data_IF_356348682834
#
_entry.id   IF_356348682834
#
_cell.length_a   1.000
_cell.length_b   1.000
_cell.length_c   1.000
_cell.angle_alpha   90.00
_cell.angle_beta   90.00
_cell.angle_gamma   90.00
#
_symmetry.space_group_name_H-M   'P 1'
#
loop_
_entity.id
_entity.type
_entity.pdbx_description
1 polymer ?
#
# COMPACT_ATOMS: atom_id res chain seq x y z
N UNK A 1 -23.34 -12.81 35.48
CA UNK A 1 -22.64 -11.88 36.70
C UNK A 1 -21.47 -12.31 37.26
N UNK A 2 -20.66 -11.81 37.53
CA UNK A 2 -19.23 -11.35 38.21
C UNK A 2 -18.48 -11.85 37.55
N UNK A 3 -17.69 -10.19 37.40
CA UNK A 3 -16.54 -9.81 36.75
C UNK A 3 -15.37 -9.37 37.49
N UNK A 4 -14.57 -10.86 37.56
CA UNK A 4 -13.67 -10.29 38.17
C UNK A 4 -13.09 -8.96 37.85
N UNK A 5 -12.79 -7.73 38.73
CA UNK A 5 -11.90 -7.14 38.51
C UNK A 5 -10.16 -7.21 38.64
N UNK A 6 -9.82 -7.35 37.57
CA UNK A 6 -7.74 -7.58 38.19
C UNK A 6 -7.42 -6.41 38.38
N UNK A 7 -6.95 -5.89 39.23
CA UNK A 7 -6.22 -4.76 40.02
C UNK A 7 -4.73 -5.12 39.95
N UNK A 8 -4.46 -4.61 38.28
CA UNK A 8 -2.99 -4.78 37.83
C UNK A 8 -1.77 -3.65 38.90
N UNK A 9 -1.26 -4.20 39.26
CA UNK A 9 -0.13 -3.14 40.37
C UNK A 9 0.92 -2.63 39.49
N UNK A 10 1.29 -1.31 39.52
CA UNK A 10 2.29 -0.58 38.78
C UNK A 10 3.57 -0.98 39.28
N UNK A 11 3.91 -1.51 38.02
CA UNK A 11 5.30 -1.74 37.89
C UNK A 11 6.28 -0.68 38.15
N UNK A 12 7.28 -0.83 39.03
CA UNK A 12 8.14 0.27 39.21
C UNK A 12 8.78 0.40 38.53
N UNK A 13 9.47 2.07 38.07
CA UNK A 13 9.88 2.86 36.83
C UNK A 13 11.67 2.34 37.13
N UNK A 14 12.11 1.64 36.47
CA UNK A 14 13.72 1.31 36.15
C UNK A 14 13.72 2.86 36.14
N UNK A 15 15.23 3.36 36.28
CA UNK A 15 15.87 4.07 36.97
C UNK A 15 16.61 4.44 35.12
N UNK A 16 16.34 5.70 35.11
CA UNK A 16 16.87 6.49 33.78
C UNK A 16 18.66 6.09 33.58
N UNK A 17 19.12 5.84 32.51
CA UNK A 17 20.67 6.35 32.61
C UNK A 17 20.72 7.65 32.18
N UNK A 18 21.50 7.92 33.32
CA UNK A 18 22.13 9.49 32.75
C UNK A 18 22.97 9.37 31.28
N UNK A 19 22.79 9.72 30.70
CA UNK A 19 23.82 10.49 29.35
C UNK A 19 23.96 11.53 29.93
N UNK A 20 25.39 11.76 30.11
CA UNK A 20 25.77 13.06 30.22
C UNK A 20 27.14 12.74 28.99
N UNK A 21 26.79 13.20 27.89
CA UNK A 21 27.73 13.66 26.64
C UNK A 21 27.63 15.19 26.20
N UNK A 22 28.45 15.90 26.96
CA UNK A 22 28.37 17.19 26.02
C UNK A 22 29.16 17.23 24.52
N UNK A 23 28.37 17.28 23.56
CA UNK A 23 28.93 16.98 22.37
C UNK A 23 29.41 18.56 21.98
N UNK A 24 30.53 18.59 21.49
CA UNK A 24 31.56 19.58 21.33
C UNK A 24 31.17 19.32 19.39
N UNK A 25 31.04 20.48 18.32
CA UNK A 25 30.84 20.28 17.05
C UNK A 25 32.02 20.14 16.48
N UNK A 26 32.07 19.12 15.92
CA UNK A 26 33.45 18.84 15.32
C UNK A 26 33.09 19.15 13.77
N UNK A 27 34.14 20.20 13.51
CA UNK A 27 33.64 20.73 11.95
C UNK A 27 34.70 19.49 10.67
N UNK A 28 33.84 19.06 9.53
CA UNK A 28 33.83 18.22 9.09
C UNK A 28 35.04 17.67 8.14
N UNK A 29 35.44 16.44 8.13
CA UNK A 29 36.29 16.17 7.44
C UNK A 29 35.38 15.11 6.08
N UNK A 30 35.32 15.01 5.12
CA UNK A 30 34.69 14.32 4.04
C UNK A 30 34.80 12.55 4.11
N UNK A 31 33.38 12.11 4.89
CA UNK A 31 33.64 10.35 5.51
C UNK A 31 33.80 10.26 3.99
N UNK A 32 34.93 8.75 4.49
CA UNK A 32 34.93 7.65 3.55
C UNK A 32 33.85 6.84 3.53
N UNK A 33 33.33 6.68 2.39
CA UNK A 33 32.51 5.33 1.97
C UNK A 33 32.73 4.25 2.63
N UNK A 34 32.31 4.26 3.63
CA UNK A 34 32.18 2.57 4.57
C UNK A 34 31.58 2.91 5.74
N UNK A 35 31.16 4.29 6.73
CA UNK A 35 30.30 3.92 7.54
C UNK A 35 29.03 3.89 7.39
N UNK A 36 28.27 3.04 7.92
CA UNK A 36 26.69 2.99 7.82
C UNK A 36 26.58 4.24 8.55
N UNK A 37 25.47 4.64 8.34
CA UNK A 37 24.92 6.21 8.29
C UNK A 37 23.79 6.14 9.46
N UNK A 38 23.47 4.78 9.53
CA UNK A 38 22.75 4.34 10.94
C UNK A 38 23.63 3.60 12.10
N UNK A 39 23.12 4.02 13.26
CA UNK A 39 23.85 3.44 14.49
C UNK A 39 22.70 2.85 15.18
N UNK A 40 22.64 1.68 15.22
CA UNK A 40 21.80 0.99 16.22
C UNK A 40 22.12 1.24 17.33
N UNK A 41 20.97 1.10 18.19
CA UNK A 41 20.16 1.40 19.87
C UNK A 41 21.30 0.19 20.46
N UNK A 42 21.91 0.75 21.58
CA UNK A 42 22.91 -0.39 22.16
C UNK A 42 22.39 -1.55 22.61
N UNK A 43 20.83 -1.40 23.25
CA UNK A 43 20.46 -2.44 23.38
C UNK A 43 19.29 -3.01 22.01
N UNK A 44 19.98 -3.43 21.19
CA UNK A 44 18.46 -3.93 20.54
C UNK A 44 17.91 -5.16 20.71
N UNK A 45 18.61 -5.70 21.81
CA UNK A 45 17.50 -6.76 21.91
C UNK A 45 16.77 -6.93 22.60
N UNK A 46 16.34 -5.91 23.22
CA UNK A 46 15.64 -5.41 24.50
C UNK A 46 14.09 -4.29 23.45
N UNK A 47 14.99 -3.76 22.37
CA UNK A 47 13.81 -3.03 21.49
C UNK A 47 13.26 -4.26 20.90
N UNK A 48 13.71 -5.42 20.07
CA UNK A 48 13.12 -6.53 19.21
C UNK A 48 12.39 -6.91 20.18
N UNK A 49 12.60 -7.21 21.37
CA UNK A 49 11.68 -8.15 22.25
C UNK A 49 10.17 -6.99 22.52
N UNK A 50 10.75 -5.97 23.00
CA UNK A 50 9.59 -5.20 23.26
C UNK A 50 8.44 -4.81 21.95
N UNK A 51 8.80 -4.73 20.80
CA UNK A 51 8.23 -4.52 19.47
C UNK A 51 7.01 -6.01 19.69
N UNK A 52 8.04 -6.75 19.49
CA UNK A 52 7.24 -8.35 19.74
C UNK A 52 6.34 -8.59 20.20
N UNK A 53 6.78 -8.47 21.51
CA UNK A 53 5.59 -8.64 22.72
C UNK A 53 4.65 -8.07 22.61
N UNK A 54 4.48 -6.46 22.45
CA UNK A 54 3.76 -5.33 21.96
C UNK A 54 2.30 -5.50 20.76
N UNK A 55 3.42 -6.29 20.00
CA UNK A 55 2.89 -6.76 18.85
C UNK A 55 1.65 -8.08 18.80
N UNK A 56 2.45 -9.19 19.40
CA UNK A 56 1.60 -10.56 19.99
C UNK A 56 0.58 -10.03 20.57
N UNK A 57 0.70 -9.08 21.82
CA UNK A 57 0.06 -8.51 23.07
C UNK A 57 -1.83 -8.42 22.53
N UNK A 58 -1.66 -7.59 21.40
CA UNK A 58 -2.69 -6.93 20.48
C UNK A 58 -2.25 -5.70 19.88
N UNK A 59 -3.12 -7.25 18.60
CA UNK A 59 -3.07 -6.08 17.34
C UNK A 59 -3.97 -6.39 16.08
N UNK A 60 -4.25 -5.49 15.31
CA UNK A 60 -5.13 -5.37 14.92
C UNK A 60 -5.68 -6.23 14.00
N UNK A 61 -6.60 -7.87 14.18
CA UNK A 61 -7.10 -8.70 13.36
C UNK A 61 -7.30 -8.62 11.56
N UNK A 62 -5.95 -8.33 10.91
CA UNK A 62 -6.63 -8.23 9.43
C UNK A 62 -6.57 -10.14 9.37
N UNK A 63 -7.33 -9.87 8.51
CA UNK A 63 -7.46 -11.70 7.80
C UNK A 63 -6.35 -12.10 7.12
N UNK A 64 -5.30 -11.17 6.72
CA UNK A 64 -3.82 -11.56 5.78
C UNK A 64 -2.51 -11.71 6.59
N UNK A 65 -2.76 -11.16 8.14
CA UNK A 65 -2.00 -11.63 8.98
C UNK A 65 -2.36 -13.34 9.52
N UNK A 66 -3.23 -13.67 9.69
CA UNK A 66 -3.76 -15.42 9.52
C UNK A 66 -3.13 -16.17 8.75
N UNK A 67 -3.18 -15.80 8.32
CA UNK A 67 -2.24 -16.65 6.72
C UNK A 67 -1.10 -16.90 6.53
N UNK A 68 -0.27 -18.02 5.98
CA UNK A 68 0.98 -17.59 5.12
C UNK A 68 0.98 -18.18 3.60
N UNK A 69 -0.15 -18.14 3.15
CA UNK A 69 -0.35 -18.39 1.66
C UNK A 69 0.08 -17.27 0.96
N UNK A 70 0.89 -17.74 0.27
CA UNK A 70 1.57 -16.22 -1.18
C UNK A 70 0.84 -15.58 -1.59
N UNK A 71 -0.80 -16.56 -2.41
CA UNK A 71 -1.31 -15.70 -3.34
C UNK A 71 -2.48 -14.70 -2.24
N UNK A 72 -2.90 -15.08 -1.38
CA UNK A 72 -3.52 -14.37 -0.26
C UNK A 72 -2.51 -13.03 0.25
N UNK A 73 -1.31 -13.13 0.60
CA UNK A 73 -0.88 -11.86 0.86
C UNK A 73 -0.74 -11.54 -0.84
N UNK A 74 -0.48 -11.85 -1.70
CA UNK A 74 -0.01 -10.91 -2.80
C UNK A 74 -1.13 -10.34 -2.90
N UNK A 75 -2.69 -10.97 -2.89
CA UNK A 75 -4.19 -10.34 -3.12
C UNK A 75 -3.84 -9.10 -1.82
N UNK A 76 -3.80 -8.70 -0.73
CA UNK A 76 -3.48 -8.14 0.38
C UNK A 76 -3.07 -6.86 -0.08
N UNK A 77 -1.60 -7.58 -0.61
CA UNK A 77 -0.75 -6.52 -0.44
C UNK A 77 -1.25 -5.52 -1.51
N UNK A 78 -1.76 -5.99 -2.78
CA UNK A 78 -2.18 -5.33 -3.83
C UNK A 78 -3.44 -4.19 -3.48
N UNK A 79 -4.08 -4.98 -3.10
CA UNK A 79 -5.51 -3.81 -2.34
C UNK A 79 -4.78 -3.40 -1.02
N UNK A 80 -3.74 -2.99 -0.53
CA UNK A 80 -3.55 -2.12 -0.12
C UNK A 80 -3.18 -1.28 -0.15
N UNK A 81 -1.84 -1.11 -1.60
CA UNK A 81 -1.49 -0.24 -2.30
C UNK A 81 -2.45 1.13 -2.34
N UNK A 82 -2.48 2.36 -1.46
CA UNK A 82 -2.99 3.39 -1.35
C UNK A 82 -4.63 3.43 -1.14
N UNK A 83 -5.02 2.15 -0.52
CA UNK A 83 -6.39 1.82 -0.36
C UNK A 83 -6.51 2.16 1.04
N UNK A 84 -7.72 2.53 1.95
CA UNK A 84 -7.83 2.22 3.24
C UNK A 84 -8.25 1.20 4.00
N UNK A 85 -7.36 0.13 4.90
CA UNK A 85 -7.39 -1.00 5.12
C UNK A 85 -9.19 -1.35 5.19
N UNK A 86 -9.66 -0.53 6.03
CA UNK A 86 -11.19 -1.01 6.26
C UNK A 86 -11.61 -1.31 4.88
N UNK A 87 -11.58 -1.23 3.39
CA UNK A 87 -12.00 -1.47 2.49
C UNK A 87 -11.41 -2.69 2.02
N UNK A 88 -10.25 -2.71 2.19
CA UNK A 88 -9.35 -3.79 1.77
C UNK A 88 -10.00 -5.05 2.12
N UNK A 89 -10.05 -5.10 4.15
CA UNK A 89 -10.99 -5.82 4.75
C UNK A 89 -12.09 -6.26 4.49
N UNK A 90 -13.37 -5.71 4.22
CA UNK A 90 -14.68 -5.97 3.05
C UNK A 90 -14.32 -6.57 2.00
N UNK A 91 -13.29 -6.36 1.03
CA UNK A 91 -13.03 -6.93 -0.46
C UNK A 91 -12.15 -8.03 -0.24
N UNK A 92 -11.51 -8.17 0.36
CA UNK A 92 -10.32 -9.32 0.78
C UNK A 92 -11.13 -10.76 0.85
N UNK A 93 -12.26 -11.01 1.81
CA UNK A 93 -13.10 -12.17 2.16
C UNK A 93 -13.58 -12.56 0.35
N UNK A 94 -14.17 -11.59 -0.18
CA UNK A 94 -15.21 -12.16 -1.08
C UNK A 94 -13.90 -12.25 -2.32
N UNK A 95 -12.71 -11.70 -2.49
CA UNK A 95 -12.18 -12.18 -3.75
C UNK A 95 -11.39 -13.16 -3.20
N UNK A 96 -11.13 -13.71 -2.13
CA UNK A 96 -10.45 -14.93 -1.99
C UNK A 96 -11.08 -16.08 -2.12
N UNK A 97 -12.72 -15.86 -1.93
CA UNK A 97 -13.59 -16.96 -1.52
C UNK A 97 -14.35 -16.93 -3.32
N UNK A 98 -14.25 -15.84 -4.11
CA UNK A 98 -14.47 -16.10 -5.53
C UNK A 98 -13.23 -16.90 -6.66
N UNK A 99 -11.95 -16.14 -6.26
CA UNK A 99 -10.89 -16.82 -6.80
C UNK A 99 -9.96 -17.22 -5.64
N UNK A 100 -10.10 -18.35 -4.82
CA UNK A 100 -9.23 -18.94 -4.31
C UNK A 100 -7.44 -18.77 -4.36
N UNK A 101 -7.59 -19.20 -4.92
CA UNK A 101 -5.76 -19.57 -5.86
C UNK A 101 -5.64 -18.55 -7.05
N UNK A 102 -4.41 -18.75 -7.49
CA UNK A 102 -3.47 -18.41 -9.12
C UNK A 102 -4.31 -18.97 -9.90
N UNK A 103 -4.26 -19.90 -9.93
CA UNK A 103 -4.96 -21.01 -10.70
C UNK A 103 -6.06 -20.68 -11.44
N UNK A 104 -7.20 -19.93 -10.20
CA UNK A 104 -8.78 -19.69 -10.36
C UNK A 104 -8.75 -18.17 -10.93
N UNK A 105 -7.72 -17.42 -10.25
CA UNK A 105 -7.72 -16.30 -10.73
C UNK A 105 -6.95 -15.93 -12.36
N UNK A 106 -5.67 -16.91 -12.65
CA UNK A 106 -5.75 -16.34 -14.60
C UNK A 106 -6.54 -17.39 -14.94
N UNK A 107 -7.72 -18.28 -14.56
CA UNK A 107 -8.51 -19.06 -15.67
C UNK A 107 -9.71 -17.69 -15.04
N UNK A 108 -9.94 -16.51 -14.78
CA UNK A 108 -11.30 -15.46 -14.46
C UNK A 108 -11.09 -14.54 -16.01
N UNK A 109 -12.36 -14.03 -16.49
CA UNK A 109 -12.74 -13.13 -16.81
C UNK A 109 -11.65 -11.72 -16.36
N UNK A 110 -11.10 -11.05 -16.92
CA UNK A 110 -10.75 -9.83 -16.99
C UNK A 110 -11.33 -9.09 -16.43
N UNK A 111 -12.24 -8.61 -17.40
CA UNK A 111 -13.49 -7.97 -16.68
C UNK A 111 -14.04 -8.51 -15.52
N UNK A 112 -14.63 -9.47 -15.06
CA UNK A 112 -14.86 -10.02 -13.87
C UNK A 112 -14.07 -9.64 -12.80
N UNK A 113 -12.60 -9.60 -13.02
CA UNK A 113 -11.95 -9.25 -11.67
C UNK A 113 -11.88 -7.70 -11.92
N UNK A 114 -11.71 -7.20 -12.72
CA UNK A 114 -11.60 -5.61 -12.34
C UNK A 114 -13.09 -4.99 -12.10
N UNK A 115 -14.44 -5.65 -12.99
CA UNK A 115 -15.51 -5.41 -11.74
C UNK A 115 -15.57 -5.17 -10.57
N UNK A 116 -14.84 -6.39 -9.67
CA UNK A 116 -15.30 -6.64 -8.75
C UNK A 116 -14.05 -5.56 -7.81
N UNK A 117 -13.47 -5.37 -8.37
CA UNK A 117 -12.19 -4.50 -8.02
C UNK A 117 -13.02 -2.88 -7.84
N UNK A 118 -13.23 -2.34 -8.71
CA UNK A 118 -14.31 -1.35 -8.80
C UNK A 118 -15.47 -1.09 -8.18
N UNK A 119 -16.21 -2.06 -7.65
CA UNK A 119 -17.94 -2.30 -6.79
C UNK A 119 -16.96 -2.03 -5.58
N UNK A 120 -16.12 -2.42 -5.07
CA UNK A 120 -15.33 -2.65 -3.83
C UNK A 120 -14.75 -0.95 -3.66
N UNK A 121 -14.08 -0.30 -4.58
CA UNK A 121 -13.98 0.70 -4.50
C UNK A 121 -12.62 1.12 -4.14
N UNK A 122 -11.82 -0.14 -4.72
CA UNK A 122 -10.37 0.29 -4.20
C UNK A 122 -9.49 1.19 -5.14
N UNK A 123 -9.52 1.70 -6.03
CA UNK A 123 -9.44 2.13 -6.91
C UNK A 123 -8.07 2.01 -7.71
N UNK A 124 -7.28 2.39 -8.41
CA UNK A 124 -6.63 2.28 -9.76
C UNK A 124 -6.55 0.82 -9.90
N UNK A 125 -7.90 0.59 -11.10
CA UNK A 125 -7.95 -0.49 -11.43
C UNK A 125 -6.88 -1.32 -12.15
N UNK A 126 -5.78 -0.72 -12.34
CA UNK A 126 -4.56 -1.41 -13.24
C UNK A 126 -4.25 -2.02 -12.12
N UNK A 127 -4.29 -2.53 -11.33
CA UNK A 127 -3.50 -3.46 -10.37
C UNK A 127 -4.81 -4.33 -10.16
N UNK A 128 -5.99 -4.71 -10.23
CA UNK A 128 -6.49 -5.52 -10.55
C UNK A 128 -6.26 -6.35 -11.95
N UNK A 129 -6.02 -5.52 -13.06
CA UNK A 129 -5.23 -6.41 -13.95
C UNK A 129 -3.98 -6.86 -13.81
N UNK A 130 -2.96 -6.28 -13.29
CA UNK A 130 -2.27 -6.66 -13.08
C UNK A 130 -1.74 -7.95 -11.86
N UNK A 131 -2.42 -8.17 -10.85
CA UNK A 131 -2.94 -8.88 -10.07
C UNK A 131 -3.29 -9.99 -11.07
N UNK A 132 -4.28 -10.41 -11.70
CA UNK A 132 -4.61 -11.11 -13.11
C UNK A 132 -3.78 -11.78 -13.54
N UNK A 133 -2.50 -10.71 -14.37
CA UNK A 133 -1.82 -11.12 -15.36
C UNK A 133 -0.52 -11.98 -14.55
N UNK A 134 -0.18 -10.97 -13.03
CA UNK A 134 1.18 -11.99 -12.46
C UNK A 134 0.44 -13.58 -12.24
N UNK A 135 -0.98 -13.45 -11.74
CA UNK A 135 -1.95 -15.39 -11.32
C UNK A 135 -1.46 -16.09 -12.70
N UNK A 136 -1.45 -15.42 -14.14
CA UNK A 136 -1.31 -15.91 -15.40
C UNK A 136 0.30 -16.58 -15.51
N UNK A 137 1.25 -15.22 -15.51
CA UNK A 137 2.55 -15.76 -14.84
C UNK A 137 2.69 -16.64 -14.27
N UNK A 138 2.42 -16.85 -12.82
CA UNK A 138 2.76 -17.92 -11.73
C UNK A 138 2.42 -19.16 -12.76
N UNK A 139 1.07 -19.23 -13.04
CA UNK A 139 0.97 -20.55 -13.98
C UNK A 139 1.73 -21.17 -15.42
N UNK A 140 1.63 -19.96 -15.98
CA UNK A 140 2.80 -20.15 -17.44
C UNK A 140 4.30 -20.65 -16.91
N UNK A 141 4.78 -19.58 -15.99
CA UNK A 141 6.45 -19.85 -16.28
C UNK A 141 6.48 -20.24 -14.78
N UNK A 142 5.81 -20.54 -13.93
CA UNK A 142 6.12 -20.97 -13.00
C UNK A 142 5.57 -22.61 -12.24
N UNK A 143 4.73 -22.77 -13.42
CA UNK A 143 4.12 -24.42 -13.41
C UNK A 143 2.75 -24.23 -12.02
N UNK A 144 2.47 -23.57 -11.22
CA UNK A 144 1.36 -22.79 -10.20
C UNK A 144 1.85 -22.48 -9.47
N UNK A 145 3.61 -22.78 -8.97
CA UNK A 145 3.88 -22.58 -7.99
C UNK A 145 4.69 -21.40 -7.45
N UNK A 146 3.89 -20.92 -6.17
CA UNK A 146 4.42 -19.25 -6.10
C UNK A 146 6.26 -19.09 -6.09
N UNK A 147 6.23 -18.16 -6.33
CA UNK A 147 8.12 -17.75 -6.17
C UNK A 147 8.69 -17.55 -5.17
N UNK A 148 9.77 -17.83 -4.16
CA UNK A 148 9.48 -17.41 -2.97
C UNK A 148 10.91 -16.61 -2.69
N UNK A 149 11.58 -16.17 -3.58
CA UNK A 149 12.60 -14.85 -3.22
C UNK A 149 12.28 -13.51 -4.10
N UNK A 150 12.51 -12.48 -3.38
CA UNK A 150 12.49 -11.26 -3.49
C UNK A 150 12.71 -11.27 -5.46
N UNK A 151 13.51 -11.35 -5.41
CA UNK A 151 14.01 -11.31 -6.99
C UNK A 151 13.14 -11.94 -7.91
N UNK A 152 12.56 -13.52 -7.75
CA UNK A 152 11.74 -13.77 -8.63
C UNK A 152 10.66 -13.34 -8.75
N UNK A 153 9.83 -12.74 -7.55
CA UNK A 153 8.59 -12.09 -7.54
C UNK A 153 8.49 -10.74 -7.86
N UNK A 154 9.62 -10.26 -8.34
CA UNK A 154 9.67 -8.71 -9.27
C UNK A 154 9.71 -9.04 -10.22
N UNK A 155 9.56 -10.31 -11.14
CA UNK A 155 8.74 -10.85 -12.47
C UNK A 155 7.85 -10.73 -12.97
N UNK A 156 7.11 -10.98 -11.39
CA UNK A 156 5.59 -10.94 -11.88
C UNK A 156 4.80 -9.64 -12.24
N UNK A 157 3.93 -9.43 -12.85
CA UNK A 157 3.32 -8.14 -13.00
C UNK A 157 2.76 -7.22 -12.18
N UNK A 158 3.10 -5.77 -12.36
CA UNK A 158 3.15 -4.98 -11.12
C UNK A 158 3.56 -5.29 -9.44
N UNK A 159 4.37 -6.33 -9.60
CA UNK A 159 5.02 -6.82 -8.69
C UNK A 159 6.48 -5.78 -8.06
N UNK A 160 6.12 -4.68 -7.87
CA UNK A 160 7.14 -4.07 -7.25
C UNK A 160 8.78 -4.30 -5.94
N UNK A 161 9.43 -3.90 -6.09
CA UNK A 161 9.96 -4.00 -4.79
C UNK A 161 9.91 -4.44 -3.46
N UNK A 162 9.12 -3.34 -3.29
CA UNK A 162 7.91 -3.36 -2.01
C UNK A 162 7.42 -4.37 -1.72
N UNK A 163 6.71 -4.47 -2.72
CA UNK A 163 5.57 -5.80 -3.02
C UNK A 163 6.42 -7.13 -2.46
N UNK A 164 7.20 -7.29 -3.46
CA UNK A 164 7.91 -8.56 -3.31
C UNK A 164 8.44 -8.81 -2.07
N UNK A 165 9.05 -8.15 -1.01
CA UNK A 165 9.82 -7.88 0.11
C UNK A 165 8.42 -8.44 0.89
N UNK A 166 7.61 -7.86 0.62
CA UNK A 166 6.10 -8.30 1.51
C UNK A 166 5.83 -9.41 1.46
N UNK A 167 5.82 -10.06 0.31
CA UNK A 167 5.10 -11.41 0.17
C UNK A 167 6.32 -12.71 0.35
N UNK A 168 7.85 -12.16 -0.06
CA UNK A 168 8.94 -13.27 0.65
C UNK A 168 9.19 -12.89 2.28
N UNK A 169 8.76 -12.03 2.70
CA UNK A 169 8.59 -12.29 4.04
C UNK A 169 7.34 -12.64 4.86
N UNK A 170 6.18 -11.83 4.64
CA UNK A 170 4.80 -12.65 4.89
C UNK A 170 4.73 -14.51 4.57
N UNK A 171 5.09 -14.56 2.95
CA UNK A 171 4.58 -15.74 3.34
C UNK A 171 5.52 -16.82 3.35
N UNK A 172 6.96 -16.45 3.22
CA UNK A 172 8.00 -17.29 3.42
C UNK A 172 9.00 -17.21 4.46
N UNK A 173 8.40 -16.00 5.44
CA UNK A 173 9.64 -15.75 6.25
C UNK A 173 11.49 -15.34 5.55
N UNK A 174 11.09 -14.95 4.80
CA UNK A 174 12.69 -15.23 3.88
C UNK A 174 13.61 -14.28 4.36
N UNK A 175 14.08 -13.35 5.36
CA UNK A 175 15.04 -13.13 6.11
C UNK A 175 15.21 -11.52 5.51
N UNK A 176 13.58 -11.04 4.83
CA UNK A 176 13.90 -9.72 4.45
C UNK A 176 13.48 -8.50 4.66
N UNK A 177 13.57 -7.33 5.10
CA UNK A 177 12.74 -5.82 5.98
C UNK A 177 11.93 -5.46 4.72
N UNK A 178 10.92 -5.15 5.25
CA UNK A 178 9.93 -4.67 4.41
C UNK A 178 9.61 -3.03 4.88
N UNK A 179 10.18 -2.11 3.75
CA UNK A 179 10.26 -0.77 4.29
C UNK A 179 9.32 0.17 3.09
N UNK A 180 8.13 0.45 4.54
CA UNK A 180 6.98 1.27 3.66
C UNK A 180 6.80 2.89 4.59
N UNK A 181 6.40 3.16 3.84
CA UNK A 181 6.30 5.11 4.11
C UNK A 181 6.01 5.16 5.63
N UNK A 182 5.20 4.21 6.73
CA UNK A 182 5.19 3.72 7.74
C UNK A 182 6.43 3.77 9.00
N UNK A 183 7.36 2.28 7.87
CA UNK A 183 7.95 2.28 8.76
C UNK A 183 9.07 3.35 8.39
N UNK A 184 9.43 3.49 7.29
CA UNK A 184 10.60 5.10 7.46
C UNK A 184 10.17 5.99 8.52
N UNK A 185 9.14 6.42 8.71
CA UNK A 185 8.42 7.06 9.69
C UNK A 185 8.43 6.70 11.16
N UNK A 186 8.29 5.73 11.56
CA UNK A 186 8.85 5.15 12.50
C UNK A 186 10.26 5.04 13.11
N UNK A 187 11.20 4.60 11.97
CA UNK A 187 12.79 4.73 11.78
C UNK A 187 13.03 5.99 11.98
N UNK A 188 12.87 6.80 11.23
CA UNK A 188 12.78 8.18 11.39
C UNK A 188 13.22 9.05 12.89
N UNK A 189 11.76 8.69 13.26
CA UNK A 189 11.08 9.40 14.63
C UNK A 189 12.34 8.54 15.73
N UNK A 190 12.07 7.36 15.99
CA UNK A 190 12.71 5.85 16.95
C UNK A 190 14.17 6.81 16.99
N UNK A 191 15.02 6.24 15.82
CA UNK A 191 16.01 6.48 15.78
C UNK A 191 17.38 7.83 15.00
N UNK A 192 16.47 8.55 14.94
CA UNK A 192 17.10 9.76 13.91
C UNK A 192 17.60 8.87 12.84
N UNK A 193 17.11 7.64 11.79
CA UNK A 193 17.36 7.16 10.65
C UNK A 193 17.29 8.77 9.34
N UNK A 194 18.53 8.83 8.90
CA UNK A 194 18.37 9.72 8.22
C UNK A 194 17.48 9.64 6.94
N UNK A 195 16.87 10.82 5.99
CA UNK A 195 16.00 10.33 5.33
C UNK A 195 16.40 9.92 3.82
N UNK A 196 16.82 8.92 3.44
CA UNK A 196 17.35 8.35 2.41
C UNK A 196 16.93 6.68 2.37
N UNK A 197 16.70 6.74 1.36
CA UNK A 197 15.97 5.03 1.00
C UNK A 197 17.06 4.08 1.31
N UNK A 198 18.00 3.84 1.14
CA UNK A 198 19.25 3.03 1.68
C UNK A 198 19.55 3.34 2.97
N UNK A 199 19.15 4.35 3.95
CA UNK A 199 19.33 4.42 5.42
C UNK A 199 18.42 3.63 5.76
N UNK A 200 16.94 3.91 5.30
CA UNK A 200 15.89 3.07 5.97
C UNK A 200 15.85 1.64 5.68
N UNK A 201 16.52 1.20 4.51
CA UNK A 201 16.96 -0.37 4.15
C UNK A 201 18.19 -0.70 5.45
N UNK A 202 18.78 -0.05 5.20
CA UNK A 202 19.97 -0.45 6.68
C UNK A 202 19.58 -0.68 7.19
N UNK A 203 18.82 0.12 7.96
CA UNK A 203 18.39 0.46 9.48
C UNK A 203 17.07 -0.82 9.84
N UNK A 204 16.17 -0.98 9.05
CA UNK A 204 15.37 -2.05 8.93
C UNK A 204 15.81 -3.61 8.97
N UNK A 205 16.82 -3.70 8.52
CA UNK A 205 17.47 -5.04 8.06
C UNK A 205 18.38 -5.15 9.50
N UNK A 206 19.00 -4.39 9.65
CA UNK A 206 20.05 -4.15 10.67
C UNK A 206 18.79 -4.44 11.89
N UNK A 207 17.96 -4.05 12.72
CA UNK A 207 16.93 -3.77 13.09
C UNK A 207 16.22 -5.34 13.56
N UNK A 208 16.24 -6.14 12.34
CA UNK A 208 14.80 -6.71 12.43
C UNK A 208 16.07 -8.53 12.81
N UNK A 209 15.51 -9.01 14.03
CA UNK A 209 15.65 -10.54 13.94
C UNK A 209 15.78 -11.62 13.12
N UNK A 210 17.00 -12.69 13.42
CA UNK A 210 17.16 -13.56 12.14
C UNK A 210 16.04 -14.91 12.23
N UNK A 211 15.26 -14.63 11.53
CA UNK A 211 14.28 -16.27 11.05
C UNK A 211 12.79 -15.14 11.63
N UNK A 212 12.88 -14.06 11.90
CA UNK A 212 11.39 -13.62 12.44
C UNK A 212 10.89 -12.10 11.76
N UNK A 213 11.04 -12.64 10.11
CA UNK A 213 10.99 -11.29 9.62
C UNK A 213 9.47 -10.91 9.26
N UNK A 214 8.56 -12.32 9.15
CA UNK A 214 7.67 -12.44 9.02
C UNK A 214 6.18 -11.65 10.57
N UNK A 215 6.37 -11.53 11.68
CA UNK A 215 6.87 -11.33 12.65
C UNK A 215 7.29 -9.77 13.07
N UNK A 216 8.47 -9.38 12.68
CA UNK A 216 8.90 -8.00 12.82
C UNK A 216 8.41 -6.96 11.92
N UNK A 217 8.10 -7.50 10.79
CA UNK A 217 7.56 -6.77 9.73
C UNK A 217 6.35 -6.30 9.60
N UNK A 218 5.52 -6.85 10.61
CA UNK A 218 4.15 -6.98 10.76
C UNK A 218 4.06 -5.82 12.01
N UNK A 219 5.22 -5.99 13.10
CA UNK A 219 4.88 -5.70 14.41
C UNK A 219 5.46 -3.96 14.14
N UNK A 220 6.36 -3.93 13.32
CA UNK A 220 6.69 -2.55 12.81
C UNK A 220 5.65 -1.95 11.77
N UNK A 221 5.35 -2.45 11.04
CA UNK A 221 3.99 -1.62 10.32
C UNK A 221 2.69 -1.15 11.16
N UNK A 222 2.45 -1.96 12.05
CA UNK A 222 1.53 -1.67 13.38
C UNK A 222 1.75 -0.88 14.33
N UNK A 223 3.03 -0.49 14.24
CA UNK A 223 3.27 0.63 15.31
C UNK A 223 3.68 1.63 14.63
N UNK A 224 3.62 1.97 13.21
CA UNK A 224 3.27 3.07 12.31
C UNK A 224 2.02 2.92 12.08
N UNK A 225 1.24 2.20 11.67
CA UNK A 225 -0.61 2.58 11.41
C UNK A 225 -1.29 2.52 13.17
N UNK A 226 -0.66 2.55 14.54
CA UNK A 226 -1.45 3.05 15.43
C UNK A 226 -0.97 3.53 16.44
N UNK A 227 0.39 3.45 16.76
CA UNK A 227 1.15 4.21 17.60
C UNK A 227 2.26 6.00 17.27
N UNK A 228 2.88 5.08 15.92
CA UNK A 228 3.76 6.55 15.24
C UNK A 228 3.08 6.80 14.05
N UNK A 229 1.65 7.62 13.93
CA UNK A 229 0.77 7.93 13.34
C UNK A 229 1.04 9.05 12.88
N UNK A 230 0.37 9.83 11.90
CA UNK A 230 1.03 11.30 11.50
C UNK A 230 0.97 12.05 12.64
N UNK A 231 -0.66 12.00 13.41
CA UNK A 231 -0.20 12.66 15.11
C UNK A 231 0.11 11.31 15.56
N UNK A 232 1.66 11.35 16.44
CA UNK A 232 1.68 10.07 17.27
C UNK A 232 0.54 9.82 18.59
N UNK A 233 0.63 8.73 18.87
CA UNK A 233 -0.30 8.41 19.93
C UNK A 233 0.45 7.13 20.51
N UNK A 234 1.56 8.16 21.02
CA UNK A 234 2.26 6.86 21.98
C UNK A 234 2.24 6.62 23.25
N UNK A 235 1.06 7.47 24.20
CA UNK A 235 0.98 7.19 25.53
C UNK A 235 -0.07 6.46 25.20
N UNK A 236 -1.18 6.57 24.48
CA UNK A 236 -2.84 6.11 24.26
C UNK A 236 -2.35 4.29 23.86
N UNK A 237 -1.42 4.30 22.78
CA UNK A 237 -1.43 3.18 22.45
C UNK A 237 -0.03 2.69 22.84
N UNK A 238 0.01 2.74 24.27
CA UNK A 238 1.57 2.13 24.81
C UNK A 238 2.73 1.75 24.28
N UNK A 239 3.01 2.76 23.22
CA UNK A 239 3.94 2.60 22.45
C UNK A 239 5.10 1.99 22.71
N UNK A 240 6.21 0.77 22.44
CA UNK A 240 6.54 0.23 23.24
C UNK A 240 8.09 0.25 23.07
N UNK A 241 8.54 1.86 22.24
CA UNK A 241 9.70 2.44 22.16
C UNK A 241 9.92 3.56 22.88
N UNK A 242 8.92 3.68 23.41
CA UNK A 242 9.23 5.07 24.27
C UNK A 242 10.79 5.41 24.71
N UNK A 243 10.73 4.44 25.34
CA UNK A 243 11.94 4.57 26.23
C UNK A 243 13.34 4.87 25.36
N UNK A 244 13.32 4.31 24.01
CA UNK A 244 14.36 4.30 23.31
C UNK A 244 13.93 5.57 22.24
N UNK A 245 13.09 6.29 21.89
CA UNK A 245 12.52 7.29 21.40
C UNK A 245 12.95 8.55 20.87
N UNK A 246 14.02 8.71 20.35
CA UNK A 246 14.47 10.30 19.86
C UNK A 246 13.60 11.52 20.06
N UNK A 247 12.23 10.98 19.38
CA UNK A 247 11.03 11.94 18.98
C UNK A 247 10.18 12.18 20.37
N UNK A 248 10.19 10.85 20.92
CA UNK A 248 9.24 10.87 22.01
C UNK A 248 10.28 11.75 23.34
N UNK A 249 11.01 11.40 23.39
CA UNK A 249 12.66 12.16 23.93
C UNK A 249 12.66 13.55 24.04
N UNK A 250 12.41 14.25 22.38
CA UNK A 250 12.54 15.50 22.03
C UNK A 250 11.50 16.15 22.15
N UNK A 251 10.13 15.19 21.71
CA UNK A 251 9.32 16.08 21.69
C UNK A 251 9.21 16.67 19.89
N UNK A 252 10.12 16.21 19.03
CA UNK A 252 10.04 16.68 17.99
C UNK A 252 9.40 15.49 17.01
N UNK A 253 8.25 15.51 16.54
CA UNK A 253 7.87 14.28 15.74
C UNK A 253 8.07 14.83 14.51
N UNK A 254 8.66 15.60 13.60
CA UNK A 254 9.01 15.37 12.20
C UNK A 254 8.29 13.91 11.58
N UNK A 255 8.58 14.21 10.27
CA UNK A 255 8.81 12.46 9.59
C UNK A 255 9.31 12.76 8.15
N UNK A 256 9.68 11.74 7.52
CA UNK A 256 10.33 11.74 6.08
C UNK A 256 9.41 12.72 5.14
N UNK A 257 10.08 13.10 4.39
CA UNK A 257 8.75 13.86 2.84
C UNK A 257 8.53 12.66 2.49
N UNK A 258 7.07 12.49 2.08
CA UNK A 258 6.40 11.91 1.00
C UNK A 258 5.25 12.57 -0.02
N UNK A 259 5.80 12.30 -0.87
CA UNK A 259 5.43 12.60 -1.72
C UNK A 259 2.93 12.82 -1.70
N UNK A 260 2.80 13.71 -1.79
CA UNK A 260 1.56 14.40 -1.85
C UNK A 260 0.65 14.20 -2.97
N UNK A 261 -0.40 13.26 -3.17
CA UNK A 261 -1.67 12.86 -4.28
C UNK A 261 -2.56 14.25 -3.91
N UNK A 262 -2.44 14.73 -5.55
CA UNK A 262 -3.61 15.99 -5.70
C UNK A 262 -4.91 15.17 -4.85
N UNK A 263 -5.97 16.21 -4.84
CA UNK A 263 -7.07 15.36 -4.15
C UNK A 263 -8.03 14.79 -5.43
N UNK A 264 -8.64 13.78 -4.92
CA UNK A 264 -9.26 12.92 -5.60
C UNK A 264 -10.66 13.53 -5.92
N UNK A 265 -11.20 14.67 -5.52
CA UNK A 265 -12.64 14.94 -6.41
C UNK A 265 -12.03 15.90 -7.72
N UNK A 266 -12.89 15.62 -8.84
CA UNK A 266 -12.38 16.42 -9.78
C UNK A 266 -11.11 15.45 -10.59
N UNK A 267 -10.68 14.65 -9.70
CA UNK A 267 -9.22 14.39 -11.06
C UNK A 267 -9.79 13.51 -11.67
N UNK A 268 -8.77 13.59 -13.14
CA UNK A 268 -8.98 12.33 -14.05
C UNK A 268 -8.89 11.10 -13.40
N UNK A 269 -8.61 11.04 -12.35
CA UNK A 269 -8.36 9.51 -11.90
C UNK A 269 -10.03 9.32 -10.89
N UNK A 270 -10.70 9.75 -10.37
CA UNK A 270 -12.02 9.67 -9.91
C UNK A 270 -12.90 9.50 -11.52
N UNK A 271 -12.66 10.15 -12.69
CA UNK A 271 -13.47 10.01 -13.87
C UNK A 271 -13.24 8.84 -14.46
N UNK A 272 -11.79 8.22 -14.36
CA UNK A 272 -11.18 6.62 -14.91
C UNK A 272 -12.08 5.61 -14.07
N UNK A 273 -12.02 5.65 -12.45
CA UNK A 273 -12.85 4.93 -11.93
C UNK A 273 -13.99 4.90 -12.28
N UNK A 274 -14.54 5.89 -12.72
CA UNK A 274 -16.29 6.10 -13.30
C UNK A 274 -16.52 5.37 -14.11
N UNK A 275 -15.96 5.48 -14.96
CA UNK A 275 -15.72 4.52 -16.70
C UNK A 275 -16.01 2.95 -16.55
N UNK A 276 -14.62 2.58 -15.92
CA UNK A 276 -14.70 1.75 -15.46
C UNK A 276 -15.87 0.84 -14.47
N UNK A 277 -16.50 1.58 -13.46
CA UNK A 277 -17.52 1.24 -12.87
C UNK A 277 -19.07 0.98 -13.92
N UNK A 278 -18.72 1.74 -14.24
CA UNK A 278 -20.38 2.07 -15.63
C UNK A 278 -20.30 1.25 -16.18
N UNK A 279 -19.03 0.34 -17.28
CA UNK A 279 -18.97 -0.51 -18.34
C UNK A 279 -18.89 -1.72 -17.10
N UNK A 280 -18.66 -1.88 -15.71
CA UNK A 280 -19.15 -3.51 -15.04
C UNK A 280 -20.51 -3.64 -14.62
N UNK A 281 -21.21 -2.66 -15.31
CA UNK A 281 -23.17 -2.85 -15.57
C UNK A 281 -23.72 -3.00 -16.69
N UNK A 282 -23.30 -3.07 -17.68
CA UNK A 282 -23.25 -2.97 -18.63
C UNK A 282 -22.25 -3.92 -19.87
N UNK A 283 -22.66 -4.72 -20.88
CA UNK A 283 -21.36 -5.88 -21.46
C UNK A 283 -20.73 -4.40 -22.36
N UNK A 284 -21.58 -3.62 -23.29
CA UNK A 284 -20.87 -2.12 -24.45
C UNK A 284 -21.46 -1.10 -23.75
N UNK A 285 -20.86 0.20 -24.06
CA UNK A 285 -21.97 1.16 -24.22
C UNK A 285 -21.36 2.51 -25.47
N UNK A 286 -22.18 2.77 -26.25
CA UNK A 286 -22.27 4.07 -26.88
C UNK A 286 -20.60 5.03 -25.77
N UNK A 287 -20.23 5.91 -26.51
CA UNK A 287 -19.24 6.48 -25.94
C UNK A 287 -20.05 8.03 -25.33
N UNK A 288 -21.13 8.47 -26.61
CA UNK A 288 -22.41 8.97 -26.16
C UNK A 288 -23.10 8.97 -24.76
N UNK A 289 -23.84 7.45 -25.10
CA UNK A 289 -24.22 6.84 -23.56
C UNK A 289 -23.75 6.83 -22.37
N UNK A 290 -22.24 6.48 -22.26
CA UNK A 290 -21.32 7.04 -21.54
C UNK A 290 -21.48 8.23 -21.13
N UNK A 291 -20.80 9.02 -21.84
CA UNK A 291 -20.40 10.12 -21.12
C UNK A 291 -21.78 10.83 -19.81
N UNK A 292 -22.81 11.20 -19.88
CA UNK A 292 -23.71 11.34 -18.97
C UNK A 292 -23.79 10.71 -17.81
N UNK A 293 -23.40 9.46 -17.97
CA UNK A 293 -23.21 8.36 -16.44
C UNK A 293 -21.73 8.81 -15.66
N UNK A 294 -20.96 8.68 -16.36
CA UNK A 294 -19.24 9.26 -15.85
C UNK A 294 -19.23 10.81 -14.90
N UNK A 295 -20.35 11.41 -15.54
CA UNK A 295 -19.94 12.89 -15.89
C UNK A 295 -21.46 13.36 -15.80
N UNK A 296 -21.81 14.32 -14.37
CA UNK A 296 -23.27 14.71 -14.32
C UNK A 296 -23.07 16.27 -15.43
N UNK A 297 -22.12 16.92 -15.69
CA UNK A 297 -22.11 18.25 -16.78
C UNK A 297 -21.33 17.61 -17.54
N UNK A 298 -21.79 16.53 -18.80
CA UNK A 298 -21.02 16.40 -19.66
C UNK A 298 -22.10 16.91 -20.99
N UNK A 299 -21.45 17.40 -21.91
CA UNK A 299 -21.65 18.24 -23.27
C UNK A 299 -21.78 17.05 -23.76
N UNK A 300 -22.82 16.59 -24.45
CA UNK A 300 -22.75 15.76 -25.80
C UNK A 300 -22.35 17.14 -27.03
N UNK A 301 -21.89 16.07 -28.09
CA UNK A 301 -21.20 16.75 -29.64
C UNK A 301 -22.09 17.41 -29.86
N UNK A 302 -23.71 17.29 -30.15
CA UNK A 302 -24.55 18.19 -30.77
C UNK A 302 -24.84 19.44 -29.83
N UNK A 303 -24.11 19.48 -28.98
CA UNK A 303 -24.47 20.74 -28.06
C UNK A 303 -22.98 21.40 -28.05
N UNK A 304 -22.63 20.62 -28.39
CA UNK A 304 -20.66 21.52 -28.61
C UNK A 304 -21.12 23.42 -30.05
N UNK A 305 -21.51 23.93 -29.66
CA UNK A 305 -21.65 25.13 -30.17
C UNK A 305 -20.22 25.78 -30.72
N UNK A 306 -20.52 26.48 -32.02
CA UNK A 306 -19.19 27.01 -32.72
C UNK A 306 -18.43 27.94 -31.50
N UNK A 307 -18.46 27.89 -30.28
CA UNK A 307 -17.57 29.14 -29.42
C UNK A 307 -16.53 28.73 -29.07
N UNK A 308 -15.23 28.94 -29.19
CA UNK A 308 -13.82 28.86 -28.96
C UNK A 308 -14.14 28.36 -27.19
N UNK A 309 -13.42 27.39 -27.26
CA UNK A 309 -12.97 27.25 -25.55
C UNK A 309 -12.33 27.70 -24.86
N UNK A 310 -13.53 28.51 -24.01
CA UNK A 310 -12.38 29.29 -23.02
C UNK A 310 -11.38 28.44 -21.95
N UNK A 311 -9.88 28.67 -21.91
CA UNK A 311 -8.95 27.89 -21.05
C UNK A 311 -9.33 27.44 -19.84
N UNK A 312 -10.58 28.21 -19.47
CA UNK A 312 -11.27 28.12 -17.83
C UNK A 312 -12.16 26.86 -17.26
N UNK A 313 -12.55 27.14 -18.90
CA UNK A 313 -13.84 25.83 -18.21
C UNK A 313 -13.58 24.76 -19.53
N UNK A 314 -13.09 23.46 -18.32
CA UNK A 314 -12.43 22.15 -18.76
C UNK A 314 -13.18 21.91 -19.94
N UNK A 315 -13.29 21.39 -20.78
CA UNK A 315 -13.95 20.97 -21.83
C UNK A 315 -14.28 19.54 -21.14
N UNK A 316 -15.59 19.26 -21.18
CA UNK A 316 -16.20 18.08 -20.24
C UNK A 316 -17.27 17.65 -21.37
N UNK A 317 -16.79 17.58 -22.75
CA UNK A 317 -17.39 17.24 -24.08
C UNK A 317 -16.90 15.62 -24.29
N UNK A 318 -17.63 15.21 -25.44
CA UNK A 318 -16.73 14.18 -25.95
C UNK A 318 -15.73 13.70 -26.47
N UNK A 319 -14.72 14.76 -26.79
CA UNK A 319 -13.17 15.00 -26.65
C UNK A 319 -12.49 14.49 -25.53
N UNK A 320 -13.29 15.47 -24.06
CA UNK A 320 -12.53 14.41 -23.08
C UNK A 320 -13.05 13.13 -22.94
N UNK A 321 -14.07 12.88 -23.14
CA UNK A 321 -14.34 11.49 -22.79
C UNK A 321 -13.85 10.68 -23.42
N UNK A 322 -13.47 10.69 -24.55
CA UNK A 322 -12.57 9.89 -26.05
C UNK A 322 -10.76 10.06 -25.18
N UNK A 323 -10.23 11.30 -24.76
CA UNK A 323 -9.21 11.10 -23.68
C UNK A 323 -9.00 10.09 -22.97
N UNK A 324 -9.92 10.17 -21.99
CA UNK A 324 -10.34 9.19 -20.80
C UNK A 324 -10.28 8.02 -21.54
N UNK A 325 -11.01 7.59 -22.54
CA UNK A 325 -11.46 6.05 -22.52
C UNK A 325 -10.13 5.85 -23.81
N UNK A 326 -9.77 6.39 -24.14
CA UNK A 326 -7.86 5.87 -24.49
C UNK A 326 -6.86 5.92 -23.68
N UNK A 327 -6.44 6.70 -22.77
CA UNK A 327 -6.02 6.30 -21.84
C UNK A 327 -6.24 4.87 -20.69
N UNK A 328 -7.34 4.32 -20.98
CA UNK A 328 -8.12 3.26 -20.48
C UNK A 328 -7.50 1.96 -20.82
N UNK A 329 -8.38 2.26 -22.57
CA UNK A 329 -7.54 1.39 -23.17
C UNK A 329 -5.71 1.08 -23.69
N UNK A 330 -4.97 2.20 -23.60
CA UNK A 330 -3.57 2.48 -23.39
C UNK A 330 -3.24 1.15 -22.04
N UNK A 331 -3.46 1.67 -20.86
CA UNK A 331 -4.11 0.68 -19.60
C UNK A 331 -3.79 -0.58 -19.94
N UNK A 332 -4.87 -1.27 -20.88
CA UNK A 332 -5.42 -2.00 -21.11
C UNK A 332 -6.67 -2.54 -20.06
N UNK A 333 -7.47 -1.71 -19.62
CA UNK A 333 -8.76 -1.54 -18.74
C UNK A 333 -9.93 -1.72 -19.72
N UNK A 334 -10.54 -0.88 -20.74
CA UNK A 334 -11.21 -0.88 -22.07
C UNK A 334 -10.70 -1.37 -23.31
N UNK A 335 -11.66 -2.07 -24.03
CA UNK A 335 -11.25 -1.88 -25.55
C UNK A 335 -12.92 -0.75 -25.85
N UNK A 336 -12.27 -0.19 -27.25
CA UNK A 336 -12.41 0.47 -28.03
C UNK A 336 -12.93 -0.02 -29.26
N UNK A 337 -14.25 -0.04 -30.04
CA UNK A 337 -14.60 -0.35 -31.08
C UNK A 337 -15.41 1.09 -31.98
N UNK A 338 -14.73 0.85 -33.10
CA UNK A 338 -15.68 1.71 -34.25
C UNK A 338 -16.54 1.24 -35.34
N UNK A 339 -17.98 1.35 -34.74
CA UNK A 339 -18.85 0.67 -35.73
C UNK A 339 -20.15 1.70 -36.22
N UNK A 340 -20.19 1.87 -37.39
CA UNK A 340 -21.33 2.49 -37.99
C UNK A 340 -20.94 3.95 -37.79
N UNK A 341 -19.74 4.79 -37.19
CA UNK A 341 -19.89 6.15 -36.90
C UNK A 341 -20.05 6.08 -35.38
N UNK A 342 -20.30 5.33 -35.21
CA UNK A 342 -20.52 5.28 -33.02
C UNK A 342 -18.89 4.68 -32.78
N UNK A 343 -18.54 5.06 -31.66
CA UNK A 343 -17.79 4.51 -31.14
C UNK A 343 -18.28 3.94 -29.47
N UNK A 344 -17.95 2.14 -29.59
CA UNK A 344 -18.82 1.58 -28.62
C UNK A 344 -17.50 1.05 -27.68
N UNK A 345 -17.76 1.39 -26.31
CA UNK A 345 -16.39 0.72 -25.31
C UNK A 345 -16.97 0.08 -24.51
N UNK A 346 -16.02 -0.89 -24.29
CA UNK A 346 -15.94 -1.99 -23.04
C UNK A 346 -15.52 -2.63 -22.16
N UNK A 347 -15.65 -3.23 -21.10
CA UNK A 347 -14.48 -3.79 -20.23
C UNK A 347 -13.83 -4.80 -20.89
N UNK A 348 -12.18 -4.73 -21.22
CA UNK A 348 -11.12 -5.27 -21.44
C UNK A 348 -11.42 -7.36 -21.34
N UNK A 349 -11.64 -8.38 -21.57
CA UNK A 349 -12.06 -9.29 -21.32
C UNK A 349 -10.51 -10.31 -21.38
#
# INVERSE_FOLDING_TARGET
MDRHERRFGKPLSAPRPTRTATRIPSAGLPRSMSESAFSPPDDRAAVREALVEWYEDDHRPFPWRETTDPYEILVSEVMSQQTQLDRVVDAFGGFVERWPDATALAAADRADVVGFWSDHRLGYNNRARYLHEAAGQIEEEFDGEFPATPDELQNLQGVGPYTANAVASFAFNAGNAVVDTNVKRVLYRAFEVPDDDAAFEEAASELMPAGESRVWNNAIMELGGVACTKTPACDEAECPWRAWCDAYATGDFSAPDVPTQSPFEGSRRQFRGRVVRVLGEYDELALDDLGPRVRVDYVPAAEESDGEPSEADGNHGREWLRGLVADLADDGLVEVEERDEETVVRLSR
#
